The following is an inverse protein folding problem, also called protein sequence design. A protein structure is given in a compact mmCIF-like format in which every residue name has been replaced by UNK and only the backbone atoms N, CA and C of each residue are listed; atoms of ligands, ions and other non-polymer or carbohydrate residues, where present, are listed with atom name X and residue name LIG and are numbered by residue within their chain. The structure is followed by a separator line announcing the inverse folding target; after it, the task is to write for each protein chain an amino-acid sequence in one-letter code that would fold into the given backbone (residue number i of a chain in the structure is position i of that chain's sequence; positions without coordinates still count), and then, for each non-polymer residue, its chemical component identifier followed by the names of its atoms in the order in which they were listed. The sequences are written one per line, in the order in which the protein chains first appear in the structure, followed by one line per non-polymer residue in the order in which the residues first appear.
data_IF_413537991653
#
_entry.id   IF_413537991653
#
_cell.length_a   1.000
_cell.length_b   1.000
_cell.length_c   1.000
_cell.angle_alpha   90.00
_cell.angle_beta   90.00
_cell.angle_gamma   90.00
#
_symmetry.space_group_name_H-M   'P 1'
#
loop_
_entity.id
_entity.type
_entity.pdbx_description
1 polymer ?
#
# COMPACT_ATOMS: atom_id res chain seq x y z
N UNK A 1 -10.19 -14.58 1.88
CA UNK A 1 -11.02 -12.94 1.68
C UNK A 1 -10.41 -12.36 0.70
N UNK A 2 -11.23 -12.24 -0.42
CA UNK A 2 -10.83 -11.08 -1.03
C UNK A 2 -10.56 -9.30 -0.57
N UNK A 3 -9.65 -8.72 -0.85
CA UNK A 3 -9.85 -7.52 -0.50
C UNK A 3 -10.42 -7.06 -2.18
N UNK A 4 -11.29 -5.61 -2.16
CA UNK A 4 -11.05 -4.66 -3.83
C UNK A 4 -9.72 -4.01 -3.28
N UNK A 5 -8.99 -3.09 -4.22
CA UNK A 5 -7.57 -2.82 -3.83
C UNK A 5 -7.82 -2.04 -5.55
N UNK A 6 -6.87 -0.78 -4.69
CA UNK A 6 -6.52 -0.12 -6.19
C UNK A 6 -5.15 0.01 -5.62
N UNK A 7 -4.08 0.15 -6.96
CA UNK A 7 -2.70 -0.22 -7.13
C UNK A 7 -2.38 1.26 -8.41
N UNK A 8 -0.80 1.76 -8.10
CA UNK A 8 -0.34 2.64 -8.49
C UNK A 8 0.49 2.82 -8.67
N UNK A 9 2.10 3.03 -9.92
CA UNK A 9 3.01 2.98 -9.48
C UNK A 9 3.76 3.74 -9.90
N UNK A 10 4.19 4.79 -9.42
CA UNK A 10 5.02 6.06 -9.59
C UNK A 10 6.20 5.65 -9.84
N UNK A 11 6.83 6.67 -10.78
CA UNK A 11 8.41 6.94 -10.82
C UNK A 11 9.02 7.45 -10.06
N UNK A 12 10.17 7.22 -9.53
CA UNK A 12 10.84 7.70 -8.94
C UNK A 12 12.63 7.81 -9.69
N UNK A 13 12.84 9.27 -9.13
CA UNK A 13 13.87 9.44 -9.31
C UNK A 13 14.74 8.38 -8.63
N UNK A 14 15.07 7.67 -8.14
CA UNK A 14 16.10 6.38 -8.02
C UNK A 14 16.14 5.48 -8.55
N UNK A 15 15.20 5.06 -9.78
CA UNK A 15 15.10 4.37 -10.36
C UNK A 15 13.98 3.07 -10.28
N UNK A 16 13.91 2.92 -8.97
CA UNK A 16 13.13 2.19 -7.83
C UNK A 16 11.84 2.83 -7.76
N UNK A 17 10.40 2.31 -8.71
CA UNK A 17 8.96 2.79 -8.26
C UNK A 17 8.74 3.22 -7.20
N UNK A 18 7.67 4.10 -6.52
CA UNK A 18 7.14 3.85 -5.42
C UNK A 18 5.46 3.45 -6.43
N UNK A 19 5.87 2.14 -4.81
CA UNK A 19 4.26 1.60 -5.10
C UNK A 19 2.83 2.11 -4.35
N UNK A 20 2.10 2.60 -4.53
CA UNK A 20 0.79 3.18 -4.29
C UNK A 20 -0.33 2.01 -4.10
N UNK A 21 -0.36 1.43 -2.55
CA UNK A 21 -1.40 0.46 -2.99
C UNK A 21 -2.84 0.74 -1.49
N UNK A 22 -3.71 1.02 -1.95
CA UNK A 22 -4.86 1.25 -1.19
C UNK A 22 -5.87 -0.63 -0.92
N UNK A 23 -6.23 -1.03 -0.14
CA UNK A 23 -6.98 -1.97 0.38
C UNK A 23 -8.02 -1.77 1.27
N UNK A 24 -9.61 -2.07 0.85
CA UNK A 24 -10.84 -1.96 0.85
C UNK A 24 -11.58 -3.07 1.48
N UNK A 25 -11.80 -3.23 2.70
CA UNK A 25 -11.99 -3.93 3.24
C UNK A 25 -11.60 -4.16 5.06
N UNK A 26 -12.16 -4.71 5.89
CA UNK A 26 -11.26 -5.26 7.49
C UNK A 26 -9.95 -5.64 7.06
N UNK A 27 -9.06 -4.65 7.42
CA UNK A 27 -7.39 -5.06 7.58
C UNK A 27 -6.95 -5.00 9.73
N UNK A 28 -7.20 -6.54 9.42
CA UNK A 28 -6.66 -6.63 10.77
C UNK A 28 -5.15 -6.65 10.80
N UNK A 29 -4.90 -6.67 12.11
CA UNK A 29 -2.90 -6.55 12.47
C UNK A 29 -2.57 -7.89 11.93
N UNK A 30 -2.47 -9.20 11.81
CA UNK A 30 -2.54 -10.19 11.45
C UNK A 30 -2.17 -9.85 9.58
N UNK A 31 -3.09 -9.52 8.89
CA UNK A 31 -3.19 -8.88 7.31
C UNK A 31 -1.80 -8.28 7.28
N UNK A 32 -1.88 -7.11 8.05
CA UNK A 32 -0.77 -6.58 7.58
C UNK A 32 0.68 -6.76 8.12
N UNK A 33 0.86 -7.61 8.94
CA UNK A 33 2.22 -8.50 9.14
C UNK A 33 2.30 -9.61 8.20
N UNK A 34 1.38 -10.25 7.69
CA UNK A 34 0.98 -10.90 6.55
C UNK A 34 1.70 -10.27 5.53
N UNK A 35 1.28 -9.11 4.95
CA UNK A 35 1.45 -8.20 3.63
C UNK A 35 2.61 -7.51 3.83
N UNK A 36 3.23 -7.32 4.77
CA UNK A 36 4.42 -7.25 4.98
C UNK A 36 5.95 -7.90 5.11
N UNK A 37 5.27 -9.04 5.20
CA UNK A 37 6.22 -10.62 5.32
C UNK A 37 6.74 -10.72 3.57
N UNK A 38 5.03 -10.70 3.17
CA UNK A 38 4.93 -10.57 1.39
C UNK A 38 6.10 -10.26 0.69
N UNK A 39 5.93 -8.47 1.27
CA UNK A 39 6.79 -7.43 0.62
C UNK A 39 8.31 -8.00 0.84
N UNK A 40 8.87 -7.92 1.89
CA UNK A 40 9.93 -8.10 2.35
C UNK A 40 10.64 -9.46 1.92
N UNK A 41 10.25 -10.35 2.03
CA UNK A 41 10.33 -11.97 2.04
C UNK A 41 10.28 -13.03 0.91
N UNK A 42 9.16 -12.26 0.28
CA UNK A 42 8.78 -13.10 -0.88
C UNK A 42 9.10 -12.33 -2.44
N UNK A 43 8.77 -11.02 -2.04
CA UNK A 43 9.03 -10.32 -3.17
C UNK A 43 10.17 -9.45 -3.19
N UNK A 44 11.20 -9.53 -1.82
CA UNK A 44 12.65 -9.11 -2.31
C UNK A 44 12.32 -7.18 -2.85
N UNK A 45 11.58 -6.66 -1.73
CA UNK A 45 11.34 -5.05 -2.56
C UNK A 45 11.94 -4.47 -1.47
N UNK A 46 12.99 -4.50 -1.04
CA UNK A 46 13.59 -3.96 0.42
C UNK A 46 13.90 -3.99 1.33
N UNK A 47 14.16 -3.49 2.64
CA UNK A 47 13.87 -3.81 3.95
C UNK A 47 12.45 -3.34 4.93
N UNK A 48 12.49 -3.86 6.02
CA UNK A 48 11.49 -3.21 6.84
C UNK A 48 10.96 -1.75 7.07
N UNK A 49 11.58 -0.71 6.08
CA UNK A 49 11.44 0.59 6.20
C UNK A 49 11.43 0.67 4.65
N UNK A 50 10.87 -0.09 3.66
CA UNK A 50 10.64 -0.15 2.42
C UNK A 50 9.00 -0.42 2.15
N UNK A 51 8.36 -0.57 3.22
CA UNK A 51 7.02 -0.65 3.75
C UNK A 51 6.26 0.24 4.59
N UNK A 52 5.60 1.47 4.26
CA UNK A 52 4.86 2.39 5.22
C UNK A 52 3.73 1.74 4.78
N UNK A 53 2.80 1.54 6.34
CA UNK A 53 1.06 0.86 5.73
C UNK A 53 0.74 2.37 7.29
N UNK A 54 -0.54 3.07 6.96
CA UNK A 54 -1.19 3.20 7.65
C UNK A 54 -2.92 2.49 7.54
N UNK A 55 -3.55 2.29 8.69
CA UNK A 55 -4.75 2.47 8.67
C UNK A 55 -5.29 3.03 8.71
N UNK A 56 -6.17 4.00 7.64
CA UNK A 56 -7.08 5.24 7.93
C UNK A 56 -8.52 4.67 8.45
N UNK A 57 -8.77 5.06 9.47
CA UNK A 57 -10.68 4.62 10.11
C UNK A 57 -11.42 5.56 9.56
N UNK A 58 -10.89 6.69 9.54
CA UNK A 58 -12.09 7.61 9.05
C UNK A 58 -11.94 7.19 7.35
N UNK A 59 -13.35 7.12 7.01
CA UNK A 59 -13.63 7.31 5.42
C UNK A 59 -12.70 8.43 4.71
N UNK A 60 -12.03 7.56 3.66
CA UNK A 60 -11.50 8.20 3.30
C UNK A 60 -12.70 9.35 2.37
N UNK A 61 -12.53 10.93 3.02
CA UNK A 61 -13.95 11.65 2.46
C UNK A 61 -13.97 11.92 0.71
N UNK A 62 -12.71 11.71 0.34
CA UNK A 62 -12.57 12.00 -1.43
C UNK A 62 -11.66 10.79 -1.49
N UNK A 63 -11.77 9.45 -2.33
CA UNK A 63 -10.68 8.69 -2.89
C UNK A 63 -10.23 9.17 -4.44
N UNK A 64 -11.00 10.44 -4.92
CA UNK A 64 -10.46 10.93 -6.07
C UNK A 64 -9.73 11.79 -5.61
N UNK A 65 -9.84 12.73 -4.48
CA UNK A 65 -8.51 13.58 -4.11
C UNK A 65 -7.37 12.72 -3.66
N UNK A 66 -7.46 11.73 -3.12
CA UNK A 66 -6.00 10.73 -2.73
C UNK A 66 -5.34 10.17 -3.88
N UNK A 67 -6.14 9.41 -4.94
CA UNK A 67 -5.90 9.41 -5.64
C UNK A 67 -4.92 10.39 -6.89
N UNK A 68 -6.04 11.92 -6.93
CA UNK A 68 -5.42 13.07 -7.71
C UNK A 68 -3.77 13.64 -6.80
N UNK A 69 -3.37 12.89 -5.89
CA UNK A 69 -2.03 13.35 -5.37
C UNK A 69 -1.04 12.54 -6.72
N UNK A 70 -1.31 11.81 -7.11
CA UNK A 70 -0.38 10.61 -7.78
C UNK A 70 -0.77 10.46 -9.13
N UNK A 71 -1.85 11.50 -9.93
CA UNK A 71 -2.08 10.85 -11.14
C UNK A 71 -1.35 12.64 -11.61
#
# INVERSE_FOLDING_TARGET
MGFQYFLLFEPHESGIPHIHMMLFGDMKEDNIKRLRDLWINKYEMGNEHAFDFSVNKKEVENLVNYLMKYI
#
